data_IF_119390208569
#
_entry.id   IF_119390208569
#
_cell.length_a   1.000
_cell.length_b   1.000
_cell.length_c   1.000
_cell.angle_alpha   90.00
_cell.angle_beta   90.00
_cell.angle_gamma   90.00
#
_symmetry.space_group_name_H-M   'P 1'
#
loop_
_entity.id
_entity.type
_entity.pdbx_description
1 polymer ?
#
# COMPACT_ATOMS: atom_id res chain seq x y z
N UNK A 1 -22.68 32.70 30.40
CA UNK A 1 -21.10 32.81 29.59
C UNK A 1 -21.02 31.51 28.62
N UNK A 2 -20.83 31.15 27.88
CA UNK A 2 -21.00 30.54 26.85
C UNK A 2 -20.15 28.88 27.28
N UNK A 3 -20.50 27.57 27.11
CA UNK A 3 -19.89 26.44 27.78
C UNK A 3 -18.94 26.19 26.93
N UNK A 4 -17.68 26.52 26.98
CA UNK A 4 -16.61 26.36 26.07
C UNK A 4 -16.46 24.38 26.35
N UNK A 5 -16.91 23.99 25.43
CA UNK A 5 -16.40 22.70 25.54
C UNK A 5 -14.83 22.44 24.93
N UNK A 6 -14.07 22.72 26.41
CA UNK A 6 -12.85 22.15 26.52
C UNK A 6 -12.68 20.80 26.37
N UNK A 7 -12.27 20.74 24.56
CA UNK A 7 -12.03 19.73 24.14
C UNK A 7 -10.59 19.19 25.18
N UNK A 8 -10.67 18.20 25.30
CA UNK A 8 -9.32 17.87 26.21
C UNK A 8 -8.14 17.89 25.24
N UNK A 9 -7.19 18.06 25.90
CA UNK A 9 -6.06 17.50 24.67
C UNK A 9 -5.84 16.25 24.54
N UNK A 10 -6.01 15.15 23.24
CA UNK A 10 -6.05 13.62 23.26
C UNK A 10 -4.93 13.33 24.41
N UNK A 11 -5.17 12.52 25.24
CA UNK A 11 -4.21 11.51 26.28
C UNK A 11 -3.89 10.39 25.71
N UNK A 12 -4.23 9.92 24.00
CA UNK A 12 -3.74 9.19 23.94
C UNK A 12 -2.12 8.99 23.89
N UNK A 13 -1.54 8.35 24.26
CA UNK A 13 -0.25 8.00 24.27
C UNK A 13 0.56 8.20 22.90
N UNK A 14 1.23 9.12 22.14
CA UNK A 14 1.28 9.30 20.81
C UNK A 14 1.03 8.21 19.38
N UNK A 15 0.69 6.79 19.69
CA UNK A 15 -0.04 5.90 19.20
C UNK A 15 -1.06 6.94 18.14
N UNK A 16 -1.91 8.18 18.34
CA UNK A 16 -2.86 8.60 17.80
C UNK A 16 -2.20 9.57 17.06
N UNK A 17 -1.07 10.19 16.80
CA UNK A 17 -0.41 10.81 16.47
C UNK A 17 0.17 9.92 14.95
N UNK A 18 1.04 8.78 14.89
CA UNK A 18 1.43 7.75 14.55
C UNK A 18 0.28 7.48 13.10
N UNK A 19 -1.08 7.10 13.65
CA UNK A 19 -1.96 6.57 13.20
C UNK A 19 -2.33 7.67 12.06
N UNK A 20 -2.37 8.89 12.66
CA UNK A 20 -2.66 10.01 11.79
C UNK A 20 -1.30 10.81 10.49
N UNK A 21 -0.24 10.18 10.59
CA UNK A 21 0.82 10.52 10.28
C UNK A 21 0.30 9.25 8.90
N UNK A 22 0.19 9.42 8.54
CA UNK A 22 -0.66 8.51 6.77
C UNK A 22 0.51 9.13 6.30
N UNK A 23 1.53 8.05 5.99
CA UNK A 23 2.83 8.80 5.27
C UNK A 23 2.22 8.78 3.67
N UNK A 24 2.16 9.71 3.19
CA UNK A 24 2.36 10.02 1.08
C UNK A 24 2.98 8.77 0.07
N UNK A 25 2.85 7.52 1.09
CA UNK A 25 3.15 6.65 -0.25
C UNK A 25 2.19 6.17 -1.27
N UNK A 26 2.76 5.63 -2.09
CA UNK A 26 1.98 4.80 -3.03
C UNK A 26 1.42 3.66 -1.79
N UNK A 27 -0.09 3.67 -1.96
CA UNK A 27 -0.54 2.52 -1.35
C UNK A 27 -1.04 2.28 -2.32
N UNK A 28 -0.32 0.51 -2.26
CA UNK A 28 -0.67 -0.57 -3.60
C UNK A 28 -1.81 -1.49 -2.26
N UNK A 29 -2.96 -2.03 -2.80
CA UNK A 29 -3.85 -2.55 -2.00
C UNK A 29 -3.21 -4.06 -2.07
N UNK A 30 -3.81 -4.93 -1.35
CA UNK A 30 -3.20 -5.99 -1.01
C UNK A 30 -3.19 -7.05 -2.36
N UNK A 31 -4.88 -7.00 -3.24
CA UNK A 31 -5.30 -7.40 -4.11
C UNK A 31 -4.26 -6.57 -5.32
N UNK A 32 -3.96 -5.96 -5.37
CA UNK A 32 -2.99 -5.29 -6.51
C UNK A 32 -1.53 -6.21 -6.30
N UNK A 33 -1.22 -5.74 -5.41
CA UNK A 33 0.02 -7.15 -4.81
C UNK A 33 -0.09 -8.16 -5.73
N UNK A 34 -1.49 -8.81 -5.44
CA UNK A 34 -1.24 -10.44 -5.82
C UNK A 34 -1.34 -9.95 -7.46
N UNK A 35 -2.22 -8.97 -8.08
CA UNK A 35 -2.15 -9.00 -9.27
C UNK A 35 -0.86 -8.86 -10.33
N UNK A 36 -0.29 -8.33 -9.91
CA UNK A 36 1.20 -7.94 -10.26
C UNK A 36 2.57 -9.03 -10.05
N UNK A 37 1.99 -9.76 -9.24
CA UNK A 37 2.56 -11.27 -8.97
C UNK A 37 2.59 -12.14 -10.09
N UNK A 38 0.96 -12.41 -10.04
CA UNK A 38 0.47 -13.05 -11.24
C UNK A 38 0.60 -12.69 -12.53
N UNK A 39 0.94 -11.10 -12.94
CA UNK A 39 1.34 -10.88 -14.06
C UNK A 39 2.60 -11.23 -14.39
N UNK A 40 3.90 -10.65 -13.69
CA UNK A 40 5.08 -11.31 -13.77
C UNK A 40 5.48 -12.48 -14.17
N UNK A 41 4.91 -13.68 -13.03
CA UNK A 41 4.68 -15.14 -13.47
C UNK A 41 4.17 -15.38 -14.54
N UNK A 42 3.40 -14.72 -15.02
CA UNK A 42 2.39 -14.74 -16.54
C UNK A 42 3.76 -14.60 -17.65
N UNK A 43 4.40 -13.12 -17.31
CA UNK A 43 5.37 -13.09 -18.17
C UNK A 43 6.47 -13.83 -18.28
N UNK A 44 7.16 -14.54 -17.13
CA UNK A 44 8.25 -14.89 -17.03
C UNK A 44 7.50 -16.56 -18.09
N UNK A 45 6.35 -17.16 -17.45
CA UNK A 45 6.26 -18.09 -17.97
C UNK A 45 5.69 -17.78 -19.74
N UNK A 46 5.54 -17.01 -20.36
CA UNK A 46 5.29 -16.61 -21.65
C UNK A 46 6.98 -16.65 -22.47
N UNK A 47 7.89 -15.60 -21.59
CA UNK A 47 9.24 -15.46 -21.97
C UNK A 47 10.09 -16.88 -22.04
N UNK A 48 9.72 -17.70 -20.83
CA UNK A 48 10.57 -19.17 -21.40
C UNK A 48 10.16 -20.16 -22.23
N UNK A 49 8.23 -19.83 -22.46
CA UNK A 49 8.11 -20.51 -24.01
C UNK A 49 8.60 -20.02 -25.20
N UNK A 50 8.69 -18.86 -25.33
CA UNK A 50 8.46 -18.05 -26.57
C UNK A 50 9.77 -17.42 -26.56
N UNK A 51 10.82 -16.87 -25.48
CA UNK A 51 12.00 -16.28 -25.59
C UNK A 51 12.95 -17.08 -26.38
N UNK A 52 13.34 -18.38 -25.96
CA UNK A 52 14.10 -19.26 -26.97
C UNK A 52 13.62 -18.67 -28.24
N UNK A 53 12.74 -18.18 -29.18
CA UNK A 53 12.51 -17.98 -30.53
C UNK A 53 12.54 -16.74 -30.63
N UNK A 54 12.38 -15.98 -29.80
CA UNK A 54 13.00 -14.46 -30.09
C UNK A 54 14.60 -13.88 -29.87
N UNK A 55 15.20 -14.78 -29.22
CA UNK A 55 16.14 -13.97 -28.71
C UNK A 55 17.72 -15.50 -28.71
N UNK A 56 16.75 -16.65 -29.22
CA UNK A 56 17.09 -17.46 -30.19
C UNK A 56 18.10 -17.74 -31.38
#
# INVERSE_FOLDING_TARGET
>A
MAKEKATLPPTGAGLMRFFDEDTKAVKISPRGVIALTLILVALEILLHAFGPQIFG
#
